data_IF_610009313649
#
_entry.id   IF_610009313649
#
_cell.length_a   1.000
_cell.length_b   1.000
_cell.length_c   1.000
_cell.angle_alpha   90.00
_cell.angle_beta   90.00
_cell.angle_gamma   90.00
#
_symmetry.space_group_name_H-M   'P 1'
#
loop_
_entity.id
_entity.type
_entity.pdbx_description
1 polymer ?
#
# COMPACT_ATOMS: atom_id res chain seq x y z
N UNK A 1 24.39 -10.66 0.03
CA UNK A 1 25.27 -9.58 -0.68
C UNK A 1 23.55 -8.93 -1.24
N UNK A 2 23.13 -9.94 -2.28
CA UNK A 2 21.94 -9.34 -3.00
C UNK A 2 20.70 -8.62 -1.98
N UNK A 3 20.36 -9.06 -1.21
CA UNK A 3 19.45 -9.17 0.10
C UNK A 3 19.75 -7.08 0.29
N UNK A 4 20.63 -7.34 0.65
CA UNK A 4 21.64 -6.10 1.66
C UNK A 4 21.47 -4.64 0.60
N UNK A 5 21.92 -5.19 -0.74
CA UNK A 5 21.39 -4.09 -1.52
C UNK A 5 19.95 -3.81 -2.09
N UNK A 6 19.33 -5.16 -1.91
CA UNK A 6 18.08 -4.70 -2.03
C UNK A 6 16.90 -3.55 -1.26
N UNK A 7 17.68 -3.72 0.31
CA UNK A 7 17.10 -3.27 1.23
C UNK A 7 17.45 -2.12 1.11
N UNK A 8 18.98 -1.71 1.12
CA UNK A 8 19.84 -0.47 0.99
C UNK A 8 18.81 0.92 0.07
N UNK A 9 18.10 0.02 -1.15
CA UNK A 9 17.19 0.81 -2.27
C UNK A 9 15.80 0.66 -1.94
N UNK A 10 15.49 0.05 -1.35
CA UNK A 10 13.97 -0.15 -0.57
C UNK A 10 14.30 1.28 0.87
N UNK A 11 15.14 1.33 1.51
CA UNK A 11 15.32 2.13 2.26
C UNK A 11 15.37 3.64 1.87
N UNK A 12 16.34 3.88 0.87
CA UNK A 12 16.32 4.87 0.05
C UNK A 12 15.03 5.63 -0.40
N UNK A 13 14.21 4.62 -1.30
CA UNK A 13 12.85 4.97 -2.10
C UNK A 13 12.02 5.73 -0.68
N UNK A 14 11.99 4.74 0.49
CA UNK A 14 11.62 4.82 2.15
C UNK A 14 11.75 6.94 2.11
N UNK A 15 12.86 7.05 2.05
CA UNK A 15 13.49 7.76 2.75
C UNK A 15 13.11 9.27 1.25
N UNK A 16 13.21 8.77 0.58
CA UNK A 16 13.04 10.08 -0.52
C UNK A 16 11.40 10.16 -0.70
N UNK A 17 10.28 9.55 0.13
CA UNK A 17 8.82 9.33 -0.12
C UNK A 17 9.07 10.38 1.22
N UNK A 18 9.83 10.12 2.50
CA UNK A 18 9.60 10.57 3.46
C UNK A 18 9.76 12.60 3.41
N UNK A 19 10.34 13.18 2.53
CA UNK A 19 11.09 14.27 1.95
C UNK A 19 10.39 15.08 1.01
N UNK A 20 9.02 13.87 0.38
CA UNK A 20 8.38 14.79 -0.87
C UNK A 20 6.93 14.41 0.17
N UNK A 21 6.62 14.13 1.17
CA UNK A 21 5.06 13.94 2.13
C UNK A 21 5.45 14.41 3.24
N UNK A 22 5.19 15.46 3.60
CA UNK A 22 5.36 16.51 4.55
C UNK A 22 4.95 15.79 6.07
N UNK A 23 6.08 15.61 7.14
CA UNK A 23 6.51 14.79 8.18
C UNK A 23 5.41 15.85 9.44
N UNK A 24 4.76 16.80 9.06
CA UNK A 24 3.80 17.75 10.16
C UNK A 24 2.60 16.94 10.32
N UNK A 25 2.29 15.83 9.60
CA UNK A 25 0.94 15.66 10.29
C UNK A 25 1.03 14.11 11.79
N UNK A 26 0.69 14.70 13.09
CA UNK A 26 1.10 14.08 14.46
C UNK A 26 0.35 12.93 14.24
N UNK A 27 -0.31 11.94 13.63
CA UNK A 27 -0.69 11.08 13.19
C UNK A 27 -0.13 9.63 12.76
N UNK A 28 1.03 10.09 12.19
CA UNK A 28 2.06 9.29 11.39
C UNK A 28 3.50 8.87 12.34
N UNK A 29 3.67 9.53 13.92
CA UNK A 29 4.25 9.03 14.45
C UNK A 29 4.03 7.90 15.54
N UNK A 30 2.08 7.99 15.45
CA UNK A 30 2.07 6.93 16.86
C UNK A 30 1.55 5.98 16.07
N UNK A 31 1.41 6.19 14.75
CA UNK A 31 1.27 4.68 13.85
C UNK A 31 2.33 4.11 13.41
N UNK A 32 3.73 4.95 13.11
CA UNK A 32 4.48 4.15 12.97
C UNK A 32 5.13 3.45 14.18
N UNK A 33 5.08 4.54 15.14
CA UNK A 33 5.28 3.46 16.82
C UNK A 33 4.44 2.56 16.93
N UNK A 34 3.29 2.50 17.03
CA UNK A 34 2.22 0.99 16.91
C UNK A 34 2.95 0.09 16.07
N UNK A 35 2.70 0.51 15.03
CA UNK A 35 3.43 -0.36 13.66
C UNK A 35 4.54 -1.32 13.64
N UNK A 36 5.60 -0.39 14.07
CA UNK A 36 6.69 -1.07 14.69
C UNK A 36 6.41 -1.63 15.98
N UNK A 37 5.69 -1.70 16.55
CA UNK A 37 5.71 -2.54 18.25
C UNK A 37 4.30 -3.89 17.06
N UNK A 38 3.78 -3.59 16.42
CA UNK A 38 3.13 -5.14 15.64
C UNK A 38 4.19 -5.84 15.31
N UNK A 39 5.04 -5.38 14.33
CA UNK A 39 6.20 -5.78 13.77
C UNK A 39 6.91 -6.64 14.52
N UNK A 40 7.51 -5.76 15.67
CA UNK A 40 8.26 -6.78 16.89
C UNK A 40 7.74 -8.05 17.38
N UNK A 41 6.08 -8.04 17.43
CA UNK A 41 5.01 -8.88 17.99
C UNK A 41 4.98 -9.85 17.16
N UNK A 42 4.50 -9.60 15.49
CA UNK A 42 4.13 -10.64 14.89
C UNK A 42 5.30 -10.74 14.12
N UNK A 43 6.70 -10.70 14.23
CA UNK A 43 7.12 -11.19 13.87
C UNK A 43 8.08 -11.74 14.63
N UNK A 44 7.83 -12.02 16.17
CA UNK A 44 8.28 -12.43 17.21
C UNK A 44 10.56 -12.20 17.09
N UNK A 45 10.45 -10.91 17.06
CA UNK A 45 11.88 -10.36 17.47
C UNK A 45 12.16 -9.73 18.51
N UNK A 46 11.48 -10.23 19.64
CA UNK A 46 11.92 -10.23 21.15
C UNK A 46 12.35 -11.61 21.60
N UNK A 47 12.66 -12.43 20.34
CA UNK A 47 13.56 -13.94 21.07
C UNK A 47 14.45 -13.92 19.55
N UNK A 48 15.61 -14.34 19.76
CA UNK A 48 16.63 -14.36 19.25
C UNK A 48 16.88 -15.01 18.30
N UNK A 49 17.35 -15.42 17.22
CA UNK A 49 17.38 -15.75 15.80
C UNK A 49 17.40 -16.66 15.57
N UNK A 50 16.58 -17.77 14.87
CA UNK A 50 16.37 -18.74 14.22
C UNK A 50 15.91 -18.71 12.84
N UNK A 51 16.95 -18.61 11.74
CA UNK A 51 16.72 -18.61 10.33
C UNK A 51 15.73 -18.47 9.60
N UNK A 52 15.49 -18.35 8.20
CA UNK A 52 14.60 -17.94 7.33
C UNK A 52 13.50 -19.14 7.46
N UNK A 53 13.05 -19.83 8.23
CA UNK A 53 11.83 -20.77 8.55
C UNK A 53 10.61 -20.21 8.86
N UNK A 54 10.42 -19.34 9.35
CA UNK A 54 9.86 -18.42 10.69
C UNK A 54 8.93 -17.58 9.85
N UNK A 55 9.32 -17.04 8.73
CA UNK A 55 8.67 -15.75 8.45
C UNK A 55 7.19 -16.46 6.79
N UNK A 56 7.85 -18.21 5.92
CA UNK A 56 6.24 -18.49 5.76
C UNK A 56 5.61 -18.69 6.84
N UNK A 57 5.43 -18.60 7.63
CA UNK A 57 4.11 -18.84 8.93
C UNK A 57 3.52 -17.55 8.58
N UNK A 58 3.89 -16.18 8.48
CA UNK A 58 2.61 -15.06 8.95
C UNK A 58 2.01 -14.99 7.54
N UNK A 59 2.02 -15.25 6.64
CA UNK A 59 1.45 -15.39 5.45
C UNK A 59 0.77 -16.59 4.74
N UNK A 60 -0.68 -16.22 4.24
CA UNK A 60 -1.29 -17.35 3.41
C UNK A 60 -0.78 -17.59 2.05
N UNK A 61 -0.78 -18.41 1.26
CA UNK A 61 -0.56 -18.59 -0.18
C UNK A 61 -0.23 -17.21 -1.05
N UNK A 62 -1.63 -16.41 -0.57
CA UNK A 62 -1.05 -15.10 -1.04
C UNK A 62 -1.21 -13.77 0.05
N UNK A 63 -1.20 -12.59 -0.74
CA UNK A 63 -1.47 -11.12 0.03
C UNK A 63 -2.41 -10.97 -1.12
N UNK A 64 -3.81 -10.28 -0.41
CA UNK A 64 -4.15 -9.56 -1.40
C UNK A 64 -4.56 -8.30 -0.77
N UNK A 65 -4.49 -6.54 -1.52
CA UNK A 65 -4.76 -5.72 -1.39
C UNK A 65 -5.70 -4.92 -1.96
N UNK A 66 -6.86 -4.56 -1.06
CA UNK A 66 -8.08 -3.71 -1.73
C UNK A 66 -7.58 -2.49 -1.08
N UNK A 67 -7.62 -1.28 -2.68
CA UNK A 67 -7.08 0.11 -2.27
C UNK A 67 -8.23 0.98 -3.48
N UNK A 68 -8.31 1.95 -2.68
CA UNK A 68 -9.38 2.91 -3.14
C UNK A 68 -9.15 4.04 -2.37
N UNK A 69 -9.56 5.45 -3.63
CA UNK A 69 -8.77 7.05 -2.85
C UNK A 69 -11.02 7.72 -3.05
N UNK A 70 -10.52 8.94 -2.31
CA UNK A 70 -10.92 10.07 -2.20
C UNK A 70 -11.09 10.72 -2.58
N UNK A 71 -11.24 12.47 -2.93
CA UNK A 71 -11.07 13.72 -3.03
C UNK A 71 -12.25 14.34 -3.07
N UNK A 72 -12.48 15.62 -2.09
CA UNK A 72 -13.36 16.12 -1.83
C UNK A 72 -14.17 17.10 -3.07
N UNK A 73 -13.09 17.36 -3.57
CA UNK A 73 -13.43 18.36 -5.14
C UNK A 73 -12.32 18.53 -5.88
N UNK A 74 -12.40 17.33 -7.31
CA UNK A 74 -11.88 17.25 -7.92
C UNK A 74 -11.80 18.86 -9.28
N UNK A 75 -10.75 19.22 -9.76
CA UNK A 75 -9.12 19.12 -9.37
C UNK A 75 -9.10 20.09 -7.44
N UNK A 76 -8.28 19.92 -7.02
CA UNK A 76 -7.76 20.32 -5.86
C UNK A 76 -8.34 20.44 -4.51
N UNK A 77 -9.13 19.56 -4.29
CA UNK A 77 -10.23 19.42 -3.15
C UNK A 77 -9.30 18.25 -2.04
N UNK A 78 -9.48 18.54 -0.99
CA UNK A 78 -8.47 17.17 0.01
C UNK A 78 -8.91 16.31 -0.23
N UNK A 79 -7.85 15.21 -0.19
CA UNK A 79 -8.00 13.65 -0.44
C UNK A 79 -7.39 12.87 0.10
N UNK A 80 -8.07 11.61 0.69
CA UNK A 80 -7.51 10.62 0.96
C UNK A 80 -7.44 8.91 0.80
N UNK A 81 -6.53 8.49 1.06
CA UNK A 81 -6.72 6.88 0.29
C UNK A 81 -7.03 5.74 1.42
N UNK A 82 -7.90 4.78 1.61
CA UNK A 82 -8.30 3.61 2.32
C UNK A 82 -7.75 2.51 1.63
N UNK A 83 -7.13 1.68 2.58
CA UNK A 83 -6.40 0.22 2.08
C UNK A 83 -7.22 -0.97 3.14
N UNK A 84 -7.11 -1.99 2.76
CA UNK A 84 -6.95 -3.31 3.53
C UNK A 84 -6.18 -4.31 2.83
N UNK A 85 -5.69 -4.96 4.08
CA UNK A 85 -4.44 -6.06 3.57
C UNK A 85 -4.68 -7.14 4.07
N UNK A 86 -5.05 -8.34 3.37
CA UNK A 86 -5.88 -9.12 4.03
C UNK A 86 -4.30 -10.46 3.78
N UNK A 87 -3.94 -11.27 4.84
CA UNK A 87 -2.62 -11.89 4.24
C UNK A 87 -2.76 -13.46 4.48
N UNK A 88 -4.38 -13.37 4.06
CA UNK A 88 -4.90 -14.86 3.72
C UNK A 88 -4.38 -16.24 4.81
N UNK A 89 -4.89 -14.96 6.05
CA UNK A 89 -4.70 -16.15 7.26
C UNK A 89 -5.46 -16.79 8.44
N UNK A 90 -5.87 -17.69 8.03
CA UNK A 90 -7.20 -17.90 8.63
C UNK A 90 -7.78 -17.37 10.33
N UNK A 91 -6.57 -17.07 11.17
CA UNK A 91 -6.65 -16.53 12.88
C UNK A 91 -5.94 -15.30 12.67
N UNK A 92 -5.28 -14.49 11.32
CA UNK A 92 -4.97 -13.13 11.31
C UNK A 92 -6.13 -12.45 10.99
N UNK A 93 -6.40 -11.29 11.66
CA UNK A 93 -6.81 -10.03 10.82
C UNK A 93 -6.52 -9.18 10.54
N UNK A 94 -6.88 -8.86 9.08
CA UNK A 94 -6.80 -8.05 8.27
C UNK A 94 -6.52 -6.23 9.01
N UNK A 95 -5.31 -6.01 7.79
CA UNK A 95 -4.92 -4.95 8.10
C UNK A 95 -5.73 -3.43 7.50
N UNK A 96 -6.60 -2.84 8.04
CA UNK A 96 -7.30 -1.81 7.66
C UNK A 96 -7.03 -0.20 7.82
N UNK A 97 -6.30 0.63 7.03
CA UNK A 97 -6.33 1.84 7.36
C UNK A 97 -6.18 2.97 6.33
N UNK A 98 -6.57 4.22 6.46
CA UNK A 98 -6.34 5.52 6.18
C UNK A 98 -5.78 6.57 6.14
N UNK A 99 -5.35 7.19 5.21
CA UNK A 99 -4.76 8.51 5.17
C UNK A 99 -4.91 9.73 4.57
N UNK A 100 -4.88 10.81 4.66
CA UNK A 100 -4.67 11.97 3.71
C UNK A 100 -3.43 11.99 3.03
N UNK A 101 -4.01 12.51 1.34
CA UNK A 101 -2.55 12.29 0.55
C UNK A 101 -2.87 13.59 0.02
N UNK A 102 -1.43 14.17 -0.81
CA UNK A 102 -1.69 15.24 -1.49
C UNK A 102 -1.85 15.19 -2.86
N UNK A 103 -2.83 14.57 -3.16
CA UNK A 103 -3.15 13.78 -4.52
C UNK A 103 -4.27 15.48 -5.08
N UNK A 104 -3.97 15.99 -6.87
CA UNK A 104 -4.82 17.33 -6.84
C UNK A 104 -5.96 17.03 -7.83
N UNK A 105 -6.12 15.68 -8.15
CA UNK A 105 -6.79 14.72 -8.87
C UNK A 105 -7.40 13.25 -8.35
N UNK A 106 -8.52 13.03 -8.81
CA UNK A 106 -8.79 11.36 -8.50
C UNK A 106 -7.83 10.33 -9.03
N UNK A 107 -7.38 10.49 -10.07
CA UNK A 107 -6.53 9.61 -10.35
C UNK A 107 -5.08 9.62 -9.92
N UNK A 108 -4.78 10.77 -10.07
CA UNK A 108 -3.05 11.08 -8.65
C UNK A 108 -4.00 10.12 -7.21
N UNK A 109 -5.04 10.74 -7.10
CA UNK A 109 -5.35 9.87 -5.72
C UNK A 109 -5.27 8.24 -5.40
N UNK A 110 -5.77 7.69 -6.36
CA UNK A 110 -5.64 6.35 -6.89
C UNK A 110 -4.42 5.99 -6.75
N UNK A 111 -3.69 6.47 -7.84
CA UNK A 111 -2.30 5.88 -7.80
C UNK A 111 -1.29 5.91 -6.08
N UNK A 112 -1.73 7.03 -4.95
CA UNK A 112 -1.45 7.04 -4.64
C UNK A 112 -1.92 6.00 -3.25
N UNK A 113 -3.26 5.66 -3.51
CA UNK A 113 -3.88 4.35 -2.69
C UNK A 113 -2.96 3.20 -2.79
N UNK A 114 -2.61 3.13 -4.24
CA UNK A 114 -1.56 1.54 -4.63
C UNK A 114 -0.57 1.84 -3.61
N UNK A 115 -0.06 2.84 -4.17
CA UNK A 115 1.83 3.12 -3.94
C UNK A 115 1.91 3.10 -2.27
N UNK A 116 1.41 3.78 -1.45
CA UNK A 116 0.73 3.66 0.54
C UNK A 116 0.17 2.35 0.02
N UNK A 117 -0.58 2.08 0.06
CA UNK A 117 -0.89 0.22 0.55
C UNK A 117 0.61 -0.63 0.38
N UNK A 118 1.62 -0.36 -1.01
CA UNK A 118 2.60 -1.56 -1.02
C UNK A 118 3.94 -1.27 -0.05
N UNK A 119 3.41 0.41 0.30
CA UNK A 119 4.31 0.62 1.32
C UNK A 119 4.52 0.06 2.67
N UNK A 120 3.13 -0.13 3.04
CA UNK A 120 2.86 0.42 4.15
C UNK A 120 3.16 -1.71 3.78
N UNK A 121 2.83 -2.51 3.28
CA UNK A 121 3.08 -3.99 3.60
C UNK A 121 4.46 -3.93 3.45
N UNK A 122 5.13 -3.36 2.91
CA UNK A 122 6.87 -3.86 2.59
C UNK A 122 7.56 -3.33 4.12
N UNK A 123 6.58 -1.76 4.77
CA UNK A 123 7.49 -1.91 6.06
C UNK A 123 7.15 -2.70 6.97
N UNK A 124 5.72 -3.05 6.82
CA UNK A 124 5.27 -4.21 8.16
C UNK A 124 6.00 -5.46 7.84
N UNK A 125 6.47 -5.93 6.71
CA UNK A 125 6.86 -7.11 6.83
C UNK A 125 8.52 -7.32 6.26
N UNK A 126 8.87 -6.02 6.33
CA UNK A 126 10.22 -6.04 5.44
C UNK A 126 10.21 -6.98 3.93
N UNK A 127 9.81 -6.22 2.85
CA UNK A 127 10.01 -6.04 1.88
C UNK A 127 10.72 -7.54 1.27
N UNK A 128 12.15 -8.28 1.88
CA UNK A 128 12.80 -9.21 0.97
C UNK A 128 12.69 -10.49 1.80
N UNK A 129 11.16 -10.63 2.67
CA UNK A 129 11.02 -11.54 3.36
C UNK A 129 9.19 -11.89 2.68
N UNK A 130 8.72 -10.44 1.56
CA UNK A 130 7.40 -11.43 1.08
C UNK A 130 7.61 -12.28 -0.15
N UNK A 131 7.70 -13.58 0.18
CA UNK A 131 8.15 -14.43 -0.62
C UNK A 131 6.56 -14.43 -1.81
N UNK A 132 5.35 -14.70 -0.83
CA UNK A 132 4.03 -15.14 -1.71
C UNK A 132 3.43 -14.02 -2.91
N UNK A 133 2.77 -14.15 -3.67
CA UNK A 133 2.52 -13.59 -4.31
C UNK A 133 1.35 -12.63 -3.79
N UNK A 134 1.64 -11.09 -4.16
CA UNK A 134 0.68 -10.30 -4.26
C UNK A 134 -0.05 -9.67 -4.75
N UNK A 135 -1.97 -9.72 -4.64
CA UNK A 135 -2.59 -9.11 -5.26
C UNK A 135 -2.74 -7.60 -4.98
N UNK A 136 -2.57 -6.74 -5.81
CA UNK A 136 -3.68 -5.27 -5.57
C UNK A 136 -4.48 -5.08 -6.24
N UNK A 137 -5.78 -5.00 -5.65
CA UNK A 137 -6.73 -4.73 -6.35
C UNK A 137 -7.41 -2.78 -6.22
N UNK A 138 -7.96 -2.88 -7.15
CA UNK A 138 -8.30 -1.38 -7.19
C UNK A 138 -9.58 -1.21 -8.76
N UNK A 139 -10.77 -0.37 -8.01
CA UNK A 139 -11.54 0.04 -8.89
C UNK A 139 -11.38 1.07 -9.93
N UNK A 140 -10.57 1.52 -10.34
CA UNK A 140 -10.05 2.27 -11.45
C UNK A 140 -9.42 1.71 -12.17
N UNK A 141 -9.84 1.49 -13.32
CA UNK A 141 -9.43 0.50 -14.28
C UNK A 141 -8.58 1.06 -15.74
N UNK A 142 -8.65 2.47 -15.32
CA UNK A 142 -7.90 3.58 -15.85
C UNK A 142 -6.23 2.90 -15.25
N UNK A 143 -6.36 3.29 -14.41
CA UNK A 143 -4.96 2.89 -13.28
C UNK A 143 -4.36 1.75 -13.25
N UNK A 144 -5.41 0.68 -13.45
CA UNK A 144 -4.79 -0.84 -13.48
C UNK A 144 -4.20 -1.50 -14.99
N UNK A 145 -4.75 -0.48 -16.04
CA UNK A 145 -4.49 -0.67 -17.32
C UNK A 145 -3.27 -0.17 -17.55
N UNK A 146 -3.07 1.22 -16.77
CA UNK A 146 -1.89 2.10 -17.05
C UNK A 146 -0.66 1.15 -16.37
N UNK A 147 -0.79 0.68 -15.35
CA UNK A 147 0.49 -0.21 -14.40
C UNK A 147 0.65 -1.24 -15.37
N UNK A 148 -0.13 -2.09 -15.67
CA UNK A 148 -0.18 -3.18 -16.90
C UNK A 148 0.35 -2.91 -18.04
N UNK A 149 0.64 -1.70 -18.70
CA UNK A 149 0.99 -1.59 -19.57
C UNK A 149 0.17 -1.44 -21.06
N UNK A 150 -1.06 -2.11 -20.67
CA UNK A 150 -2.36 -1.93 -21.10
C UNK A 150 -2.62 -1.02 -22.11
N UNK A 151 -2.29 0.52 -21.59
CA UNK A 151 -3.17 2.13 -21.54
C UNK A 151 -1.75 2.74 -21.47
N UNK A 152 -1.16 3.84 -22.20
CA UNK A 152 0.22 4.18 -22.04
C UNK A 152 -0.73 5.90 -21.08
N UNK A 153 0.33 6.20 -20.17
CA UNK A 153 0.38 7.07 -19.09
C UNK A 153 1.09 8.42 -19.84
N UNK A 154 0.13 9.51 -20.63
CA UNK A 154 0.96 10.51 -21.35
C UNK A 154 0.53 11.27 -20.48
N UNK A 155 0.08 11.60 -19.13
CA UNK A 155 0.41 12.95 -18.32
C UNK A 155 1.71 12.78 -17.17
N UNK A 156 2.51 13.83 -17.02
CA UNK A 156 3.79 13.32 -16.82
C UNK A 156 3.65 12.91 -15.24
N UNK A 157 3.21 13.93 -14.25
CA UNK A 157 2.71 13.72 -12.97
C UNK A 157 2.33 11.94 -12.16
N UNK A 158 1.24 11.57 -12.94
CA UNK A 158 0.64 10.45 -13.01
C UNK A 158 1.87 9.41 -13.84
N UNK A 159 2.52 9.66 -14.63
CA UNK A 159 3.87 8.48 -15.42
C UNK A 159 4.48 8.22 -14.51
N UNK A 160 5.34 9.36 -13.34
CA UNK A 160 6.19 9.44 -12.31
C UNK A 160 5.57 8.59 -10.98
N UNK A 161 4.42 8.50 -10.96
CA UNK A 161 3.35 7.89 -9.58
C UNK A 161 3.83 6.17 -10.15
N UNK A 162 3.15 6.37 -11.61
CA UNK A 162 2.86 4.93 -11.97
C UNK A 162 4.35 4.44 -11.95
N UNK A 163 5.20 5.08 -12.81
CA UNK A 163 6.82 4.28 -12.32
C UNK A 163 7.76 4.25 -10.89
N UNK A 164 6.88 4.53 -10.20
CA UNK A 164 7.41 4.92 -8.60
C UNK A 164 7.02 3.00 -8.68
N UNK A 165 5.41 2.77 -8.58
CA UNK A 165 4.71 1.53 -7.96
C UNK A 165 5.50 0.40 -8.88
N UNK A 166 5.63 0.94 -10.23
CA UNK A 166 6.49 -0.14 -10.69
C UNK A 166 7.54 -0.90 -10.60
N UNK A 167 8.66 0.30 -9.59
CA UNK A 167 9.89 -0.22 -9.73
C UNK A 167 10.00 -0.56 -7.73
N UNK A 168 8.83 -0.18 -7.12
CA UNK A 168 8.19 -0.88 -5.91
C UNK A 168 8.52 -2.33 -6.02
N UNK A 169 6.72 -2.35 -6.78
CA UNK A 169 6.84 -3.72 -7.02
C UNK A 169 8.13 -4.73 -7.79
N UNK A 170 9.13 -3.85 -9.06
CA UNK A 170 10.14 -5.06 -8.62
C UNK A 170 10.85 -5.31 -8.07
N UNK A 171 10.93 -4.41 -7.38
CA UNK A 171 12.08 -4.64 -6.12
C UNK A 171 11.63 -5.81 -5.54
N UNK A 172 10.52 -6.23 -5.10
CA UNK A 172 9.67 -7.10 -3.93
C UNK A 172 10.32 -8.98 -4.72
N UNK A 173 10.83 -9.61 -4.04
CA UNK A 173 11.10 -11.27 -4.23
C UNK A 173 9.63 -11.79 -5.04
N UNK A 174 8.55 -11.18 -4.44
CA UNK A 174 7.44 -12.17 -4.73
C UNK A 174 6.84 -11.27 -5.92
N UNK A 175 6.03 -11.49 -6.97
CA UNK A 175 5.22 -11.12 -7.84
C UNK A 175 3.75 -10.30 -7.53
N UNK A 176 3.67 -8.94 -7.98
CA UNK A 176 3.08 -8.21 -7.88
C UNK A 176 2.01 -8.04 -8.83
N UNK A 177 0.87 -7.98 -8.76
CA UNK A 177 -0.40 -8.31 -9.48
C UNK A 177 -1.19 -7.36 -9.69
N UNK A 178 -1.54 -6.39 -10.49
CA UNK A 178 -2.32 -6.21 -10.47
C UNK A 178 -3.68 -5.68 -11.20
N UNK A 179 -4.56 -5.93 -10.24
CA UNK A 179 -6.12 -6.23 -10.73
C UNK A 179 -7.39 -5.49 -10.73
N UNK A 180 -8.03 -5.17 -11.73
CA UNK A 180 -9.28 -4.55 -11.49
C UNK A 180 -10.54 -4.84 -11.02
N UNK A 181 -11.39 -4.56 -10.07
CA UNK A 181 -12.75 -4.82 -9.82
C UNK A 181 -13.36 -3.65 -9.67
N UNK A 182 -15.19 -3.95 -10.32
CA UNK A 182 -15.54 -2.96 -9.64
C UNK A 182 -15.90 -2.24 -8.55
N UNK A 183 -16.78 -1.47 -8.31
CA UNK A 183 -17.04 -0.60 -7.04
C UNK A 183 -17.12 -1.26 -5.92
N UNK A 184 -17.14 -1.63 -5.25
CA UNK A 184 -17.91 -2.00 -4.17
C UNK A 184 -18.19 -3.90 -4.14
N UNK A 185 -17.86 -4.23 -4.96
CA UNK A 185 -17.57 -5.73 -5.37
C UNK A 185 -17.24 -6.53 -4.37
N UNK A 186 -16.16 -5.93 -3.64
CA UNK A 186 -15.76 -6.80 -2.76
C UNK A 186 -15.59 -6.22 -0.78
N UNK A 187 -15.74 -6.90 0.24
CA UNK A 187 -15.87 -6.03 1.37
C UNK A 187 -14.38 -5.22 1.34
N UNK A 188 -13.73 -5.67 1.34
CA UNK A 188 -12.73 -5.04 1.48
C UNK A 188 -12.32 -3.75 0.60
N UNK A 189 -12.61 -3.81 -0.80
CA UNK A 189 -13.20 -2.29 -1.16
C UNK A 189 -13.57 -1.39 -0.88
N UNK A 190 -14.83 -2.08 -0.44
CA UNK A 190 -15.98 -1.34 0.02
C UNK A 190 -15.35 -0.71 1.56
N UNK A 191 -14.67 -1.07 2.23
CA UNK A 191 -14.39 -0.66 3.33
C UNK A 191 -12.62 -0.07 3.38
N UNK A 192 -12.28 -0.26 2.17
CA UNK A 192 -11.41 1.12 1.67
C UNK A 192 -12.01 2.08 1.43
N UNK A 193 -12.82 2.31 0.57
CA UNK A 193 -13.53 3.27 0.46
C UNK A 193 -14.21 4.21 1.30
N UNK A 194 -15.22 3.14 2.33
CA UNK A 194 -15.70 4.06 3.45
C UNK A 194 -14.71 4.42 4.51
N UNK A 195 -13.77 4.22 4.23
CA UNK A 195 -12.64 4.57 5.40
C UNK A 195 -12.06 6.19 4.84
N UNK A 196 -11.39 5.99 3.41
CA UNK A 196 -11.25 7.02 2.67
C UNK A 196 -11.89 8.38 2.65
N UNK A 197 -13.37 7.95 2.37
CA UNK A 197 -14.35 9.08 2.20
C UNK A 197 -14.92 9.13 4.13
N UNK A 198 -14.78 8.68 5.17
CA UNK A 198 -14.52 9.09 6.31
C UNK A 198 -13.83 9.94 7.22
N UNK A 199 -12.71 9.78 6.49
CA UNK A 199 -11.24 10.37 6.75
C UNK A 199 -11.71 12.12 6.28
N UNK A 200 -12.39 12.01 5.26
CA UNK A 200 -12.95 13.20 4.62
C UNK A 200 -14.26 13.86 5.14
N UNK A 201 -14.89 13.08 6.11
CA UNK A 201 -15.69 13.70 6.29
C UNK A 201 -16.99 13.35 5.82
N UNK A 202 -16.80 12.74 5.08
CA UNK A 202 -17.99 12.56 4.21
C UNK A 202 -19.08 11.39 4.76
N UNK A 203 -20.17 11.85 5.29
CA UNK A 203 -21.38 10.98 5.61
C UNK A 203 -21.91 10.18 4.54
N UNK A 204 -21.64 8.45 4.81
CA UNK A 204 -22.09 7.53 3.54
C UNK A 204 -23.79 7.68 4.56
N UNK A 205 -24.24 7.90 3.41
CA UNK A 205 -26.03 7.47 3.93
C UNK A 205 -26.48 6.60 3.65
#
# INVERSE_FOLDING_TARGET
>A
MKTEESNKRLFAIASMIDDHFDSSAPILNSTYGFLKNIQKVALGLDQEDDGPQKVNSLYGDCITISCDASILKNPGGPSAVGFVIDFAKKDQANLSTARFCKASTNNQAEYDAIFFSLSTLIDLCGGANITVPINVISDSLLIIDQLNGVKKCNDENLRHKRDLILELSGSLPASVIFSWKPRNSTPELKQANDMAQNLLGVKNH
#
